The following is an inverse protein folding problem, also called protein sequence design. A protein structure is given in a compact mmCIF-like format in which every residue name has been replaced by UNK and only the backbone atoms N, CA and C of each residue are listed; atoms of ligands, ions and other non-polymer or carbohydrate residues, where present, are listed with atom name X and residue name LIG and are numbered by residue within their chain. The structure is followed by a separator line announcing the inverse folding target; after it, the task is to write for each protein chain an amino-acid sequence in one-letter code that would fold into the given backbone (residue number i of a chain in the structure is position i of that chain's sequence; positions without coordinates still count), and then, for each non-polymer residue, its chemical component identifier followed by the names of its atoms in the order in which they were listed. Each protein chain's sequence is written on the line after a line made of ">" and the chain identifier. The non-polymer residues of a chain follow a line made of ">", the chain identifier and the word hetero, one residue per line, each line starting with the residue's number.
data_IF_490813687291
#
_entry.id   IF_490813687291
#
_cell.length_a   1.000
_cell.length_b   1.000
_cell.length_c   1.000
_cell.angle_alpha   90.00
_cell.angle_beta   90.00
_cell.angle_gamma   90.00
#
_symmetry.space_group_name_H-M   'P 1'
#
loop_
_entity.id
_entity.type
_entity.pdbx_description
1 polymer ?
#
# COMPACT_ATOMS: atom_id res chain seq x y z
N UNK A 1 27.18 13.85 0.13
CA UNK A 1 26.08 14.26 -0.67
C UNK A 1 25.10 13.48 -0.37
N UNK A 2 24.00 14.03 0.45
CA UNK A 2 22.68 12.99 0.21
C UNK A 2 22.17 12.63 -0.85
N UNK A 3 21.93 10.73 -0.40
CA UNK A 3 20.97 10.10 -1.52
C UNK A 3 19.92 10.83 -1.84
N UNK A 4 19.05 11.00 -2.49
CA UNK A 4 17.97 11.04 -3.08
C UNK A 4 17.30 9.93 -2.09
N UNK A 5 15.41 10.26 -1.85
CA UNK A 5 14.48 9.74 -0.47
C UNK A 5 14.64 8.94 -0.82
N UNK A 6 14.53 8.65 -2.53
CA UNK A 6 13.53 6.81 -3.51
C UNK A 6 15.04 6.28 -3.37
N UNK A 7 16.32 6.62 -3.51
CA UNK A 7 17.26 5.54 -3.08
C UNK A 7 17.89 5.39 -2.02
N UNK A 8 17.24 6.20 -0.52
CA UNK A 8 17.20 5.73 0.57
C UNK A 8 16.50 4.67 0.82
N UNK A 9 15.21 4.67 0.36
CA UNK A 9 13.90 3.87 0.58
C UNK A 9 14.13 2.34 0.25
N UNK A 10 14.81 2.44 -1.08
CA UNK A 10 15.42 1.01 -1.59
C UNK A 10 16.33 0.62 -1.12
N UNK A 11 17.47 1.24 -0.68
CA UNK A 11 18.89 0.56 -0.24
C UNK A 11 17.80 -0.20 1.02
N UNK A 12 17.34 0.93 2.25
CA UNK A 12 16.77 0.21 3.18
C UNK A 12 15.92 -1.09 3.03
N UNK A 13 15.43 -0.68 1.79
CA UNK A 13 14.24 -1.97 1.61
C UNK A 13 15.17 -2.83 1.52
N UNK A 14 16.26 -3.22 0.17
CA UNK A 14 17.17 -4.22 -0.18
C UNK A 14 17.83 -4.66 0.72
N UNK A 15 18.45 -3.63 2.09
CA UNK A 15 19.07 -4.57 3.26
C UNK A 15 18.18 -5.27 3.99
N UNK A 16 17.00 -4.88 4.11
CA UNK A 16 16.03 -5.64 4.96
C UNK A 16 15.68 -6.84 4.38
N UNK A 17 15.96 -6.99 3.08
CA UNK A 17 15.27 -8.28 2.58
C UNK A 17 16.46 -9.30 2.50
N UNK A 18 17.87 -8.65 2.57
CA UNK A 18 19.11 -9.49 2.41
C UNK A 18 19.11 -10.49 3.74
N UNK A 19 18.80 -10.16 4.81
CA UNK A 19 18.62 -11.36 5.90
C UNK A 19 17.24 -11.83 5.96
N UNK A 20 16.71 -12.31 4.73
CA UNK A 20 15.08 -12.73 4.44
C UNK A 20 14.06 -13.07 5.51
N UNK A 21 13.83 -11.75 6.42
CA UNK A 21 13.00 -11.98 7.31
C UNK A 21 11.52 -12.55 6.67
N UNK A 22 10.61 -13.46 7.45
CA UNK A 22 9.51 -13.32 7.17
C UNK A 22 8.44 -12.46 6.38
N UNK A 23 8.08 -11.86 7.65
CA UNK A 23 7.72 -10.19 7.78
C UNK A 23 8.21 -8.83 7.48
N UNK A 24 7.52 -8.40 6.49
CA UNK A 24 8.63 -6.93 6.62
C UNK A 24 7.42 -5.84 6.20
N UNK A 25 7.52 -4.68 7.74
CA UNK A 25 6.62 -3.81 7.79
C UNK A 25 7.33 -2.62 7.13
N UNK A 26 6.70 -1.62 6.33
CA UNK A 26 6.82 -1.01 5.50
C UNK A 26 5.35 0.46 5.98
N UNK A 27 6.10 1.36 6.32
CA UNK A 27 5.32 2.39 6.53
C UNK A 27 5.23 3.68 5.90
N UNK A 28 4.40 3.86 4.62
CA UNK A 28 4.45 4.88 3.73
C UNK A 28 5.62 5.08 3.22
N UNK A 29 5.99 3.69 2.38
CA UNK A 29 7.71 4.03 2.28
C UNK A 29 7.74 4.94 0.78
N UNK A 30 7.24 5.07 -0.20
CA UNK A 30 7.46 5.90 -1.18
C UNK A 30 6.46 7.44 -1.22
N UNK A 31 6.18 7.56 0.28
CA UNK A 31 6.08 9.25 0.62
C UNK A 31 6.74 10.48 0.32
N UNK A 32 6.65 11.53 -0.57
CA UNK A 32 7.52 11.84 -1.63
C UNK A 32 8.41 11.71 -2.52
N UNK A 33 8.38 10.47 -3.00
CA UNK A 33 9.09 9.86 -3.80
C UNK A 33 8.12 10.40 -5.20
N UNK A 34 9.06 10.38 -6.30
CA UNK A 34 8.83 10.78 -8.12
C UNK A 34 7.92 9.04 -8.52
N UNK A 35 7.15 9.35 -9.17
CA UNK A 35 6.40 8.34 -9.74
C UNK A 35 7.08 6.94 -9.91
N UNK A 36 8.38 7.50 -10.83
CA UNK A 36 9.16 6.63 -12.14
C UNK A 36 10.29 5.32 -10.18
N UNK A 37 10.48 5.93 -9.66
CA UNK A 37 11.16 5.18 -8.37
C UNK A 37 10.10 5.10 -7.32
N UNK A 38 8.58 5.50 -7.35
CA UNK A 38 7.78 4.90 -6.65
C UNK A 38 7.78 3.22 -7.30
N UNK A 39 7.73 3.38 -8.83
CA UNK A 39 7.05 2.39 -9.05
C UNK A 39 8.57 1.04 -9.21
N UNK A 40 9.58 1.43 -9.08
CA UNK A 40 11.01 0.79 -8.60
C UNK A 40 10.74 0.01 -7.72
N UNK A 41 10.39 1.06 -6.42
CA UNK A 41 10.32 0.49 -5.33
C UNK A 41 9.07 -0.80 -5.60
N UNK A 42 7.82 -1.06 -5.62
CA UNK A 42 7.19 -2.08 -6.05
C UNK A 42 7.67 -2.78 -6.66
N UNK A 43 8.36 -3.09 -7.70
CA UNK A 43 8.57 -4.11 -7.80
C UNK A 43 9.92 -4.64 -7.51
N UNK A 44 10.44 -4.14 -6.47
CA UNK A 44 11.09 -4.99 -5.46
C UNK A 44 10.29 -5.31 -4.10
N UNK A 45 9.50 -4.63 -4.06
CA UNK A 45 8.47 -5.30 -3.19
C UNK A 45 8.01 -6.97 -3.79
N UNK A 46 7.24 -6.88 -5.16
CA UNK A 46 7.04 -7.72 -5.43
C UNK A 46 8.06 -8.92 -5.63
N UNK A 47 9.27 -8.71 -5.73
CA UNK A 47 10.52 -9.51 -5.63
C UNK A 47 10.63 -10.34 -4.53
N UNK A 48 10.12 -9.51 -3.23
CA UNK A 48 10.52 -10.18 -1.85
C UNK A 48 9.23 -10.89 -1.51
N UNK A 49 8.52 -10.57 -2.13
CA UNK A 49 7.03 -11.16 -2.02
C UNK A 49 6.62 -12.56 -2.33
N UNK A 50 7.65 -12.44 -4.21
CA UNK A 50 7.90 -14.27 -5.16
C UNK A 50 8.81 -14.86 -3.78
N UNK A 51 10.06 -14.03 -2.86
CA UNK A 51 10.38 -14.97 -2.34
C UNK A 51 9.98 -15.71 -1.48
N UNK A 52 9.10 -15.04 -0.61
CA UNK A 52 8.10 -15.85 0.39
C UNK A 52 8.10 -15.33 1.39
N UNK A 53 8.53 -13.25 1.25
CA UNK A 53 8.30 -12.52 2.14
C UNK A 53 7.01 -12.12 2.28
N UNK A 54 6.28 -12.10 3.78
CA UNK A 54 5.13 -11.03 3.33
C UNK A 54 5.82 -9.60 3.75
N UNK A 55 4.76 -8.86 2.86
CA UNK A 55 4.81 -7.67 3.30
C UNK A 55 3.72 -6.69 3.47
N UNK A 56 3.95 -6.02 4.26
CA UNK A 56 3.07 -5.18 4.84
C UNK A 56 3.39 -3.52 4.54
N UNK A 57 2.21 -3.20 3.82
CA UNK A 57 3.00 -1.53 3.36
C UNK A 57 1.40 -0.75 4.05
N UNK A 58 1.36 0.26 4.82
CA UNK A 58 0.76 1.25 4.49
C UNK A 58 1.05 2.64 3.64
N UNK A 59 -0.20 2.96 2.97
CA UNK A 59 0.00 4.25 2.03
C UNK A 59 -1.11 4.83 2.46
N UNK A 60 -1.06 6.02 2.07
CA UNK A 60 -2.77 6.99 1.77
C UNK A 60 -2.65 6.79 0.20
N UNK A 61 -1.88 6.72 -0.92
CA UNK A 61 -2.04 6.53 -2.16
C UNK A 61 -2.82 5.72 -2.84
N UNK A 62 -4.37 5.52 -2.92
CA UNK A 62 -5.03 4.88 -3.08
C UNK A 62 -4.61 4.04 -4.95
N UNK A 63 -3.95 4.98 -5.51
CA UNK A 63 -3.57 3.85 -6.93
C UNK A 63 -2.61 3.15 -5.95
N UNK A 64 -1.63 3.18 -5.34
CA UNK A 64 -0.95 2.08 -4.61
C UNK A 64 -1.55 0.74 -4.20
N UNK A 65 -2.68 0.77 -3.68
CA UNK A 65 -4.09 0.06 -2.95
C UNK A 65 -3.79 -1.24 -4.28
N UNK A 66 -4.21 -0.51 -5.62
CA UNK A 66 -4.27 -1.39 -6.82
C UNK A 66 -3.16 -2.45 -6.94
N UNK A 67 -1.77 -2.29 -5.99
CA UNK A 67 -0.81 -3.65 -6.76
C UNK A 67 -0.60 -4.00 -5.44
N UNK A 68 -1.77 -4.09 -4.68
CA UNK A 68 -1.45 -5.06 -3.44
C UNK A 68 -2.46 -5.94 -3.77
N UNK A 69 -1.81 -7.49 -3.14
CA UNK A 69 -3.17 -8.26 -3.04
C UNK A 69 -4.15 -8.68 -2.39
N UNK A 70 -4.13 -8.61 -1.18
CA UNK A 70 -4.68 -7.83 0.03
C UNK A 70 -4.87 -6.46 0.27
N UNK A 71 -6.25 -5.43 0.76
CA UNK A 71 -6.34 -4.13 0.96
C UNK A 71 -6.86 -4.55 2.56
N UNK A 72 -6.73 -3.62 3.74
CA UNK A 72 -7.48 -3.26 4.72
C UNK A 72 -7.33 -1.45 4.32
N UNK A 73 -8.75 -1.50 4.61
CA UNK A 73 -8.98 0.09 4.34
C UNK A 73 -9.52 0.42 5.78
N UNK A 74 -8.96 1.59 6.54
CA UNK A 74 -9.08 1.73 8.05
C UNK A 74 -9.75 3.40 7.94
N UNK A 75 -10.79 3.34 8.03
CA UNK A 75 -11.73 5.10 8.32
C UNK A 75 -12.04 5.24 9.70
N UNK A 76 -11.09 6.83 10.29
CA UNK A 76 -11.55 6.97 11.90
C UNK A 76 -11.15 5.76 12.49
N UNK A 77 -10.12 5.15 12.38
CA UNK A 77 -9.37 4.17 13.53
C UNK A 77 -9.88 3.03 13.66
N UNK A 78 -10.72 2.43 12.28
CA UNK A 78 -11.78 1.49 12.44
C UNK A 78 -11.21 1.03 11.03
N UNK A 79 -10.91 -0.54 10.93
CA UNK A 79 -10.93 -1.54 9.63
C UNK A 79 -12.56 -1.38 9.31
N UNK A 80 -12.66 -0.70 8.13
CA UNK A 80 -13.76 -0.66 7.32
C UNK A 80 -13.92 -1.74 6.29
N UNK A 81 -12.99 -2.55 5.99
CA UNK A 81 -12.93 -3.33 4.42
C UNK A 81 -11.70 -4.28 4.55
N UNK A 82 -11.58 -5.25 4.31
CA UNK A 82 -10.52 -6.05 4.23
C UNK A 82 -10.80 -6.88 3.29
N UNK A 83 -10.06 -7.22 1.65
CA UNK A 83 -10.36 -7.79 0.76
C UNK A 83 -9.15 -7.63 -0.26
N UNK A 84 -9.52 -8.23 -1.45
CA UNK A 84 -8.70 -8.01 -2.64
C UNK A 84 -9.14 -6.46 -3.44
N UNK A 85 -8.60 -6.07 -4.20
CA UNK A 85 -8.87 -4.81 -5.12
C UNK A 85 -10.18 -5.21 -5.80
N UNK A 86 -9.74 -6.22 -6.34
CA UNK A 86 -10.86 -6.61 -7.62
C UNK A 86 -12.59 -7.07 -6.67
N UNK A 87 -12.37 -7.38 -5.51
CA UNK A 87 -13.18 -7.84 -4.93
C UNK A 87 -13.91 -6.57 -4.37
N UNK A 88 -13.21 -5.26 -3.72
CA UNK A 88 -14.07 -4.24 -3.21
C UNK A 88 -14.52 -3.53 -4.17
N UNK A 89 -13.97 -3.48 -5.71
CA UNK A 89 -14.29 -2.84 -6.67
C UNK A 89 -15.56 -3.35 -6.99
N UNK A 90 -15.75 -4.70 -7.02
CA UNK A 90 -16.89 -5.10 -7.71
C UNK A 90 -17.81 -4.52 -6.35
N UNK A 91 -17.82 -4.83 -4.91
CA UNK A 91 -18.30 -4.97 -4.66
C UNK A 91 -18.96 -3.38 -4.62
N UNK A 92 -18.76 -2.39 -4.46
CA UNK A 92 -18.76 -0.77 -4.63
C UNK A 92 -18.91 -0.57 -5.30
N UNK A 93 -19.33 -1.41 -6.66
CA UNK A 93 -19.56 -1.00 -7.89
C UNK A 93 -18.31 0.47 -8.40
N UNK A 94 -17.59 0.38 -8.46
CA UNK A 94 -16.19 1.32 -8.37
C UNK A 94 -14.98 1.25 -9.16
N UNK A 95 -14.56 1.81 -9.78
CA UNK A 95 -13.89 1.80 -11.15
C UNK A 95 -12.30 1.85 -10.71
N UNK A 96 -12.33 2.70 -9.32
CA UNK A 96 -10.67 2.24 -8.83
C UNK A 96 -11.22 2.42 -7.36
N UNK A 97 -9.94 2.45 -7.00
CA UNK A 97 -9.49 2.31 -4.97
C UNK A 97 -9.89 3.25 -4.47
N UNK A 98 -9.81 4.65 -5.25
CA UNK A 98 -9.89 5.87 -4.90
C UNK A 98 -11.50 6.16 -4.80
N UNK A 99 -12.26 5.60 -5.67
CA UNK A 99 -13.78 5.24 -5.63
C UNK A 99 -14.07 4.35 -4.32
N UNK A 100 -13.44 3.40 -4.38
CA UNK A 100 -14.07 2.48 -2.85
C UNK A 100 -13.71 3.61 -2.00
N UNK A 101 -12.41 4.09 -1.64
CA UNK A 101 -12.19 4.63 -0.03
C UNK A 101 -13.20 5.90 -0.44
N UNK A 102 -13.47 6.80 -0.90
CA UNK A 102 -14.54 7.87 -1.02
C UNK A 102 -16.10 7.31 -0.54
N UNK A 103 -16.05 6.18 -1.10
CA UNK A 103 -17.63 5.88 -0.11
C UNK A 103 -17.33 4.91 0.83
N UNK A 104 -16.36 4.71 1.23
CA UNK A 104 -16.51 4.39 2.75
C UNK A 104 -16.15 5.05 3.93
N UNK A 105 -15.53 6.35 3.15
CA UNK A 105 -15.29 7.32 4.29
C UNK A 105 -16.38 8.10 4.40
N UNK A 106 -17.36 8.34 3.20
CA UNK A 106 -18.88 8.66 2.95
C UNK A 106 -19.61 8.31 3.80
N UNK A 107 -19.32 7.13 3.71
CA UNK A 107 -20.62 5.91 5.06
C UNK A 107 -19.95 6.31 6.60
N UNK A 108 -19.17 5.92 6.57
CA UNK A 108 -18.80 6.52 7.99
C UNK A 108 -18.70 7.75 8.49
N UNK A 109 -19.17 9.14 7.89
CA UNK A 109 -19.45 10.17 7.99
C UNK A 109 -20.99 10.01 8.44
N UNK A 110 -21.59 9.18 7.60
CA UNK A 110 -23.19 9.36 7.48
C UNK A 110 -23.61 8.41 9.10
N UNK A 111 -22.93 7.40 9.23
CA UNK A 111 -22.92 6.61 10.69
C UNK A 111 -22.59 7.81 11.66
N UNK A 112 -21.43 8.28 11.79
CA UNK A 112 -21.03 9.00 12.95
C UNK A 112 -21.94 10.50 13.33
N UNK A 113 -22.76 10.82 12.28
CA UNK A 113 -23.82 11.91 12.23
C UNK A 113 -25.36 11.64 12.86
#
# INVERSE_FOLDING_TARGET
>A
SELPLGWKQKLSFSVSVVHKPRVVFLDEPTGGVDPVTRRQFWDLIYDAADQGITVFVTTHYMDEAEYCNRISIMVDGKIEALDTPLNLKNKFSADSMDDVFYELARGAKRKAD
#
